data_IF_125684893899
#
_entry.id   IF_125684893899
#
_cell.length_a   1.000
_cell.length_b   1.000
_cell.length_c   1.000
_cell.angle_alpha   90.00
_cell.angle_beta   90.00
_cell.angle_gamma   90.00
#
_symmetry.space_group_name_H-M   'P 1'
#
loop_
_entity.id
_entity.type
_entity.pdbx_description
1 polymer ?
#
# COMPACT_ATOMS: atom_id res chain seq x y z
N UNK A 1 -57.33 10.40 42.55
CA UNK A 1 -57.99 10.05 41.83
C UNK A 1 -57.70 9.73 40.24
N UNK A 2 -58.00 8.25 40.50
CA UNK A 2 -57.71 7.35 39.23
C UNK A 2 -56.67 6.95 38.48
N UNK A 3 -56.17 5.37 38.79
CA UNK A 3 -56.51 4.01 38.59
C UNK A 3 -55.89 3.76 37.17
N UNK A 4 -55.80 2.83 36.24
CA UNK A 4 -55.29 2.01 36.68
C UNK A 4 -54.39 1.25 35.68
N UNK A 5 -53.41 -0.19 35.85
CA UNK A 5 -53.17 -1.37 34.96
C UNK A 5 -53.40 -1.42 33.69
N UNK A 6 -52.82 -1.79 32.81
CA UNK A 6 -52.96 -2.84 31.81
C UNK A 6 -51.58 -3.78 31.81
N UNK A 7 -51.86 -4.89 32.03
CA UNK A 7 -50.66 -5.92 31.53
C UNK A 7 -51.23 -7.10 30.63
N UNK A 8 -50.61 -7.42 29.34
CA UNK A 8 -50.81 -8.20 28.22
C UNK A 8 -49.81 -9.06 28.20
N UNK A 9 -49.69 -10.26 28.77
CA UNK A 9 -49.18 -11.82 28.74
C UNK A 9 -50.30 -12.57 27.72
N UNK A 10 -49.39 -12.87 26.51
CA UNK A 10 -50.30 -13.68 25.49
C UNK A 10 -49.25 -14.31 23.83
N UNK A 11 -48.35 -15.02 23.66
CA UNK A 11 -48.94 -16.06 24.49
C UNK A 11 -48.28 -17.02 23.07
N UNK A 12 -47.48 -18.18 23.63
CA UNK A 12 -46.56 -19.21 23.36
C UNK A 12 -47.22 -20.05 21.99
N UNK A 13 -46.92 -20.10 21.15
CA UNK A 13 -47.06 -20.76 19.95
C UNK A 13 -45.79 -21.63 19.71
N UNK A 14 -45.46 -22.85 20.15
CA UNK A 14 -44.59 -24.18 20.31
C UNK A 14 -45.20 -24.26 18.64
N UNK A 15 -44.45 -24.33 17.74
CA UNK A 15 -44.28 -25.14 16.17
C UNK A 15 -43.24 -26.11 16.38
N UNK A 16 -43.90 -27.35 16.93
CA UNK A 16 -42.84 -29.16 16.89
C UNK A 16 -43.38 -29.00 15.52
N UNK A 17 -42.48 -29.13 14.39
CA UNK A 17 -42.69 -29.57 13.35
C UNK A 17 -41.63 -30.66 13.35
N UNK A 18 -41.95 -31.96 13.65
CA UNK A 18 -41.34 -33.51 13.52
C UNK A 18 -41.60 -33.82 11.65
N UNK A 19 -40.27 -34.07 10.96
CA UNK A 19 -40.32 -35.10 10.46
C UNK A 19 -38.70 -35.45 9.80
N UNK A 20 -38.45 -37.06 9.75
CA UNK A 20 -37.41 -36.77 8.88
C UNK A 20 -36.12 -36.79 9.48
N UNK A 21 -35.66 -38.19 9.95
CA UNK A 21 -33.87 -38.35 11.12
C UNK A 21 -32.91 -37.90 9.48
N UNK A 22 -31.35 -37.91 9.91
CA UNK A 22 -30.58 -38.77 8.97
C UNK A 22 -29.72 -39.29 10.60
N UNK A 23 -29.35 -40.84 10.61
CA UNK A 23 -29.03 -41.69 11.61
C UNK A 23 -27.45 -41.01 11.36
N UNK A 24 -27.22 -40.65 12.80
CA UNK A 24 -25.83 -41.18 13.37
C UNK A 24 -24.49 -41.06 11.90
N UNK A 25 -23.86 -40.31 12.59
CA UNK A 25 -22.39 -40.06 12.61
C UNK A 25 -22.00 -39.69 13.83
N UNK A 26 -21.17 -40.97 13.98
CA UNK A 26 -20.42 -40.65 15.41
C UNK A 26 -19.63 -39.45 15.99
N UNK A 27 -19.81 -38.83 17.06
CA UNK A 27 -19.11 -37.81 17.07
C UNK A 27 -17.64 -38.48 17.93
N UNK A 28 -16.78 -38.14 16.56
CA UNK A 28 -15.64 -38.89 16.83
C UNK A 28 -15.10 -37.34 17.52
N UNK A 29 -14.67 -37.72 19.14
CA UNK A 29 -13.69 -36.98 19.57
C UNK A 29 -12.69 -37.45 19.34
N UNK A 30 -11.99 -36.28 18.63
CA UNK A 30 -10.73 -36.66 18.35
C UNK A 30 -9.80 -36.09 18.96
N UNK A 31 -9.26 -37.38 19.35
CA UNK A 31 -8.34 -37.47 20.56
C UNK A 31 -7.37 -35.98 20.18
N UNK A 32 -7.10 -35.58 21.16
CA UNK A 32 -6.21 -34.12 20.65
C UNK A 32 -4.80 -34.11 21.15
N UNK A 33 -4.42 -36.07 21.24
CA UNK A 33 -3.00 -36.33 21.82
C UNK A 33 -2.24 -36.90 20.39
N UNK A 34 -2.62 -36.30 19.60
CA UNK A 34 -1.77 -37.53 18.68
C UNK A 34 -1.54 -36.00 17.00
N UNK A 35 -1.89 -35.13 17.30
CA UNK A 35 -1.56 -34.26 16.23
C UNK A 35 -0.18 -33.54 15.91
N UNK A 36 0.04 -33.80 15.11
CA UNK A 36 1.60 -33.41 14.94
C UNK A 36 2.02 -32.17 14.96
N UNK A 37 3.25 -31.61 15.17
CA UNK A 37 3.35 -29.91 15.61
C UNK A 37 3.18 -29.03 14.64
N UNK A 38 3.00 -29.77 13.28
CA UNK A 38 2.27 -29.22 11.83
C UNK A 38 0.98 -28.97 11.37
N UNK A 39 0.44 -29.76 12.02
CA UNK A 39 -0.81 -29.78 11.79
C UNK A 39 -1.74 -28.83 12.88
N UNK A 40 -0.87 -28.84 14.44
CA UNK A 40 -1.11 -27.71 15.40
C UNK A 40 -0.87 -26.33 14.68
N UNK A 41 0.37 -26.36 13.89
CA UNK A 41 0.43 -24.92 13.33
C UNK A 41 -0.69 -24.52 12.54
N UNK A 42 -0.76 -25.25 11.53
CA UNK A 42 -1.77 -25.23 10.51
C UNK A 42 -2.97 -24.53 11.18
N UNK A 43 -3.84 -25.36 12.41
CA UNK A 43 -4.99 -25.11 12.77
C UNK A 43 -4.89 -23.50 13.80
N UNK A 44 -3.75 -23.06 14.12
CA UNK A 44 -3.25 -22.01 15.15
C UNK A 44 -3.40 -20.36 14.01
N UNK A 45 -2.72 -21.44 12.57
CA UNK A 45 -2.53 -20.34 11.28
C UNK A 45 -4.14 -19.67 11.08
N UNK A 46 -5.33 -20.41 10.90
CA UNK A 46 -6.68 -20.48 10.75
C UNK A 46 -7.15 -19.18 11.38
N UNK A 47 -6.96 -19.31 12.74
CA UNK A 47 -7.64 -18.28 13.68
C UNK A 47 -6.83 -17.20 13.94
N UNK A 48 -5.41 -17.21 13.40
CA UNK A 48 -4.94 -15.66 13.65
C UNK A 48 -4.57 -15.09 12.16
N UNK A 49 -5.22 -15.80 11.19
CA UNK A 49 -5.10 -14.71 10.03
C UNK A 49 -5.83 -13.79 9.51
N UNK A 50 -6.05 -13.15 8.90
CA UNK A 50 -7.22 -11.88 9.07
C UNK A 50 -7.21 -10.41 9.29
N UNK A 51 -7.30 -9.59 9.40
CA UNK A 51 -7.52 -8.42 10.43
C UNK A 51 -7.73 -8.13 11.77
N UNK A 52 -6.82 -7.38 12.34
CA UNK A 52 -7.25 -7.76 14.12
C UNK A 52 -7.09 -6.01 14.51
N UNK A 53 -7.79 -5.23 14.98
CA UNK A 53 -7.94 -3.82 15.33
C UNK A 53 -8.00 -3.59 16.79
N UNK A 54 -7.11 -2.54 16.86
CA UNK A 54 -7.06 -2.32 18.91
C UNK A 54 -8.44 -2.11 19.29
N UNK A 55 -8.25 -2.57 20.55
CA UNK A 55 -9.26 -2.58 21.82
C UNK A 55 -7.90 -1.90 22.69
N UNK A 56 -7.09 -2.26 23.07
CA UNK A 56 -6.05 -1.56 23.68
C UNK A 56 -4.56 -1.87 23.35
N UNK A 57 -3.66 -0.73 23.82
CA UNK A 57 -2.60 -1.09 23.96
C UNK A 57 -1.41 -0.11 23.02
N UNK A 58 -0.27 -0.50 22.48
CA UNK A 58 1.18 -0.26 21.23
C UNK A 58 0.13 -0.47 20.23
N UNK A 59 -0.51 -1.50 19.75
CA UNK A 59 -0.79 -1.68 18.18
C UNK A 59 -2.42 -1.17 18.03
N UNK A 60 -2.54 -0.23 16.75
CA UNK A 60 -3.54 0.22 16.93
C UNK A 60 -4.28 -0.66 15.21
N UNK A 61 -3.87 -1.66 14.38
CA UNK A 61 -3.89 -2.75 13.82
C UNK A 61 -2.43 -3.60 13.72
N UNK A 62 -3.34 -4.74 13.24
CA UNK A 62 -2.53 -5.98 12.87
C UNK A 62 -3.28 -6.52 11.53
N UNK A 63 -2.39 -7.11 10.56
CA UNK A 63 -2.87 -7.50 9.33
C UNK A 63 -1.88 -8.98 9.04
N UNK A 64 -2.59 -10.26 9.27
CA UNK A 64 -1.77 -11.56 8.87
C UNK A 64 -2.29 -12.02 7.86
N UNK A 65 -1.78 -11.99 6.70
CA UNK A 65 -2.45 -12.25 5.06
C UNK A 65 -1.94 -13.65 4.94
N UNK A 66 -2.32 -14.75 3.44
CA UNK A 66 -2.27 -15.80 3.46
C UNK A 66 -0.77 -15.84 2.74
N UNK A 67 -0.18 -14.77 2.31
CA UNK A 67 0.90 -14.87 1.32
C UNK A 67 1.98 -15.53 2.22
N UNK A 68 2.47 -16.72 1.80
CA UNK A 68 3.57 -17.16 2.24
C UNK A 68 4.82 -16.15 2.10
N UNK A 69 5.71 -16.10 3.48
CA UNK A 69 7.05 -15.36 3.10
C UNK A 69 8.18 -16.15 4.00
N UNK A 70 8.96 -17.28 3.21
CA UNK A 70 10.09 -17.93 3.61
C UNK A 70 9.35 -19.45 4.27
N UNK A 71 9.76 -19.06 5.57
CA UNK A 71 8.90 -20.00 6.80
C UNK A 71 7.67 -19.27 7.55
N UNK A 72 7.25 -18.30 7.09
CA UNK A 72 6.04 -17.57 7.80
C UNK A 72 5.45 -17.30 7.10
N UNK A 73 4.30 -16.22 7.03
CA UNK A 73 3.49 -15.30 6.27
C UNK A 73 4.26 -13.77 6.44
N UNK A 74 3.18 -13.03 5.21
CA UNK A 74 3.49 -11.66 5.36
C UNK A 74 2.17 -11.24 6.59
N UNK A 75 3.00 -10.30 7.00
CA UNK A 75 2.29 -9.22 7.99
C UNK A 75 2.45 -8.09 7.91
N UNK A 76 1.45 -7.17 8.10
CA UNK A 76 1.57 -5.70 8.60
C UNK A 76 0.92 -4.98 9.51
N UNK A 77 1.73 -4.15 10.70
CA UNK A 77 0.83 -3.27 11.75
C UNK A 77 1.20 -2.02 11.61
N UNK A 78 0.55 -1.24 12.67
CA UNK A 78 0.69 0.43 12.93
C UNK A 78 0.42 0.11 14.01
N UNK A 79 1.14 0.64 14.56
CA UNK A 79 1.77 1.00 16.45
C UNK A 79 1.55 2.62 16.91
N UNK A 80 1.23 2.64 17.74
CA UNK A 80 1.69 3.65 18.84
C UNK A 80 3.09 3.40 19.56
N UNK A 81 4.02 4.68 18.73
CA UNK A 81 5.55 4.30 19.76
C UNK A 81 5.40 5.09 20.80
N UNK A 82 4.53 5.39 21.75
CA UNK A 82 4.44 6.14 22.67
C UNK A 82 5.14 7.63 22.80
N UNK A 83 5.88 7.88 21.56
CA UNK A 83 6.77 9.27 21.62
C UNK A 83 6.02 10.61 21.56
N UNK A 84 6.11 11.61 22.29
CA UNK A 84 5.36 12.39 22.01
C UNK A 84 6.55 13.62 22.22
N UNK A 85 6.27 14.59 21.38
CA UNK A 85 7.28 15.52 21.03
C UNK A 85 6.58 17.08 20.91
N UNK A 86 7.36 17.88 21.10
CA UNK A 86 6.92 19.28 21.52
C UNK A 86 6.88 19.98 20.14
N UNK A 87 7.66 19.57 18.89
CA UNK A 87 8.13 20.09 17.97
C UNK A 87 8.00 18.85 16.81
N UNK A 88 7.51 19.30 15.72
CA UNK A 88 7.42 18.11 14.25
C UNK A 88 8.52 18.27 13.69
N UNK A 89 9.08 17.03 13.14
CA UNK A 89 8.18 15.76 13.08
C UNK A 89 7.97 15.09 14.33
N UNK A 90 7.34 14.45 14.20
CA UNK A 90 7.24 13.89 15.76
C UNK A 90 6.72 12.10 15.06
N UNK A 91 7.74 11.24 15.53
CA UNK A 91 7.42 9.78 15.21
C UNK A 91 6.66 9.13 16.20
N UNK A 92 4.81 9.56 16.10
CA UNK A 92 4.47 9.01 17.67
C UNK A 92 3.66 7.81 16.85
N UNK A 93 3.91 7.09 15.24
CA UNK A 93 3.30 6.41 15.11
C UNK A 93 4.38 5.47 13.92
N UNK A 94 4.69 4.11 14.11
CA UNK A 94 5.34 3.74 12.81
C UNK A 94 4.32 2.75 12.51
N UNK A 95 4.67 1.84 10.75
CA UNK A 95 4.20 0.68 10.10
C UNK A 95 4.86 -0.30 10.20
N UNK A 96 4.27 -1.11 10.19
CA UNK A 96 5.27 -2.07 10.31
C UNK A 96 5.26 -3.48 9.58
N UNK A 97 6.54 -3.53 8.60
CA UNK A 97 5.97 -5.23 7.71
C UNK A 97 7.20 -6.26 8.14
N UNK A 98 6.54 -7.23 7.69
CA UNK A 98 7.27 -8.30 7.18
C UNK A 98 7.29 -9.74 7.23
N UNK A 99 7.51 -10.87 8.18
CA UNK A 99 6.90 -12.10 8.03
C UNK A 99 6.61 -12.12 9.33
N UNK A 100 5.36 -12.80 9.73
CA UNK A 100 4.88 -13.59 10.94
C UNK A 100 5.24 -15.30 11.13
N UNK A 101 6.01 -15.73 12.17
CA UNK A 101 5.80 -16.87 12.19
C UNK A 101 4.90 -17.29 13.83
N UNK A 102 3.91 -18.47 13.58
CA UNK A 102 3.46 -18.75 14.71
C UNK A 102 3.18 -19.95 14.91
N UNK A 103 3.50 -20.18 16.50
CA UNK A 103 3.34 -21.80 17.10
C UNK A 103 2.01 -21.71 17.93
N UNK A 104 1.92 -22.84 18.81
CA UNK A 104 0.62 -22.78 19.56
C UNK A 104 0.47 -21.90 20.29
N UNK A 105 1.89 -21.28 21.02
CA UNK A 105 1.50 -20.02 21.84
C UNK A 105 2.33 -18.71 21.89
N UNK A 106 2.90 -18.68 20.68
CA UNK A 106 3.81 -17.71 20.57
C UNK A 106 3.71 -17.41 19.16
N UNK A 107 4.15 -16.10 18.31
CA UNK A 107 3.82 -15.17 17.41
C UNK A 107 5.14 -14.37 17.67
N UNK A 108 5.71 -14.28 16.56
CA UNK A 108 7.10 -13.96 16.32
C UNK A 108 7.15 -12.81 14.91
N UNK A 109 7.41 -11.83 15.06
CA UNK A 109 7.31 -10.75 13.69
C UNK A 109 8.84 -10.88 14.01
N UNK A 110 8.74 -10.65 12.41
CA UNK A 110 10.25 -10.28 11.89
C UNK A 110 10.15 -9.31 10.64
N UNK A 111 11.37 -8.18 10.89
CA UNK A 111 11.43 -7.11 9.75
C UNK A 111 12.39 -8.35 8.77
N UNK A 112 12.52 -7.62 7.73
CA UNK A 112 13.17 -8.76 6.59
C UNK A 112 14.74 -8.46 6.55
N UNK A 113 14.81 -6.81 6.72
CA UNK A 113 16.09 -6.37 6.89
C UNK A 113 16.28 -5.72 8.53
N UNK A 114 17.37 -4.23 8.55
CA UNK A 114 16.81 -3.40 9.52
C UNK A 114 15.66 -2.48 10.28
N UNK A 115 15.18 -2.51 10.96
CA UNK A 115 14.04 -1.97 11.37
C UNK A 115 14.72 -0.81 12.04
N UNK A 116 13.47 0.71 11.80
CA UNK A 116 13.84 1.69 12.48
C UNK A 116 14.08 1.82 13.56
N UNK A 117 14.62 2.67 14.40
CA UNK A 117 14.89 2.90 15.95
C UNK A 117 13.51 2.59 16.83
N UNK A 118 12.09 3.56 15.63
CA UNK A 118 11.04 3.23 16.58
C UNK A 118 10.40 2.50 16.48
N UNK A 119 10.42 2.04 14.94
CA UNK A 119 10.11 0.37 15.03
C UNK A 119 10.56 -0.96 15.72
N UNK A 120 11.95 -0.72 15.68
CA UNK A 120 12.65 -1.91 16.50
C UNK A 120 11.98 -2.57 17.69
N UNK A 121 11.17 -1.76 18.50
CA UNK A 121 10.90 -2.98 19.89
C UNK A 121 9.76 -3.12 19.28
N UNK A 122 8.90 -3.49 18.51
CA UNK A 122 7.54 -3.90 18.19
C UNK A 122 7.95 -5.34 17.53
N UNK A 123 9.33 -5.22 16.96
CA UNK A 123 9.70 -6.55 16.57
C UNK A 123 9.93 -7.84 17.67
N UNK A 124 10.24 -9.17 17.29
CA UNK A 124 10.42 -10.05 18.12
C UNK A 124 8.95 -10.96 18.47
N UNK A 125 9.28 -11.97 19.45
CA UNK A 125 8.14 -13.07 20.00
C UNK A 125 7.14 -12.33 21.28
N UNK A 126 5.86 -12.54 20.25
CA UNK A 126 4.81 -12.49 21.85
C UNK A 126 4.31 -13.36 21.89
N UNK A 127 3.90 -14.27 23.05
CA UNK A 127 3.35 -15.07 24.02
C UNK A 127 1.87 -14.10 23.49
N UNK A 128 0.89 -15.21 22.96
CA UNK A 128 0.07 -14.75 22.78
C UNK A 128 -1.31 -15.69 23.05
N UNK A 129 -2.90 -15.60 23.21
CA UNK A 129 -3.79 -16.11 23.26
C UNK A 129 -4.90 -15.53 22.28
N UNK A 130 -5.58 -16.20 22.29
CA UNK A 130 -6.63 -16.20 21.07
C UNK A 130 -8.07 -16.81 21.85
N UNK A 131 -8.74 -15.68 22.29
CA UNK A 131 -10.29 -16.12 22.84
C UNK A 131 -11.44 -15.63 21.87
N UNK A 132 -12.24 -16.53 21.41
CA UNK A 132 -13.37 -15.87 20.21
C UNK A 132 -12.80 -15.68 18.99
N UNK A 133 -13.20 -13.74 19.35
CA UNK A 133 -12.81 -12.61 18.29
C UNK A 133 -11.68 -12.09 19.39
N UNK A 134 -10.87 -12.40 20.19
CA UNK A 134 -10.13 -11.46 21.13
C UNK A 134 -8.68 -12.31 20.83
N UNK A 135 -7.69 -11.29 20.49
CA UNK A 135 -5.89 -11.80 20.45
C UNK A 135 -5.61 -10.84 21.89
N UNK A 136 -4.91 -11.71 22.32
CA UNK A 136 -4.24 -10.66 23.14
C UNK A 136 -2.28 -11.29 23.04
N UNK A 137 -2.01 -10.06 22.84
CA UNK A 137 -0.26 -10.34 22.42
C UNK A 137 0.43 -9.66 23.89
N UNK A 138 1.47 -10.72 24.37
CA UNK A 138 2.30 -10.55 25.61
C UNK A 138 3.76 -10.33 25.36
N UNK A 139 4.76 -9.62 26.16
CA UNK A 139 6.11 -9.65 25.86
C UNK A 139 6.61 -9.54 26.98
N UNK A 140 6.93 -10.40 27.82
CA UNK A 140 7.77 -10.26 29.19
C UNK A 140 7.03 -10.61 30.16
N UNK A 141 5.60 -11.29 29.91
CA UNK A 141 4.59 -11.11 30.86
C UNK A 141 3.61 -9.94 30.82
N UNK A 142 3.84 -9.12 30.00
CA UNK A 142 3.05 -7.80 30.58
C UNK A 142 2.50 -7.90 28.99
N UNK A 143 0.46 -7.48 29.02
CA UNK A 143 0.02 -7.68 27.90
C UNK A 143 0.47 -6.20 27.40
N UNK A 144 0.61 -6.15 25.38
CA UNK A 144 0.91 -5.12 25.05
C UNK A 144 0.30 -4.69 24.34
N UNK A 145 -0.93 -5.72 23.72
CA UNK A 145 -2.12 -5.54 22.74
C UNK A 145 -2.79 -6.45 23.62
N UNK A 146 -4.17 -5.93 23.05
CA UNK A 146 -5.81 -6.78 23.39
C UNK A 146 -6.18 -6.09 21.53
N UNK A 147 -6.75 -6.96 20.60
CA UNK A 147 -6.84 -6.79 19.15
C UNK A 147 -8.35 -8.03 19.21
N UNK A 148 -9.33 -6.92 18.66
CA UNK A 148 -10.15 -7.94 18.14
C UNK A 148 -10.50 -7.73 16.52
N UNK A 149 -10.72 -9.22 16.14
CA UNK A 149 -11.06 -9.64 14.66
C UNK A 149 -11.94 -8.21 13.77
N UNK A 150 -11.14 -8.17 12.67
CA UNK A 150 -12.26 -7.19 12.35
C UNK A 150 -12.25 -7.43 10.45
N UNK A 151 -12.93 -7.64 9.82
CA UNK A 151 -13.85 -7.19 8.38
C UNK A 151 -12.18 -7.51 7.50
N UNK A 152 -11.52 -5.92 8.21
CA UNK A 152 -10.32 -5.65 6.87
C UNK A 152 -9.90 -4.76 8.20
N UNK A 153 -8.46 -4.52 7.79
CA UNK A 153 -7.97 -2.87 8.80
C UNK A 153 -6.64 -2.60 7.37
N UNK A 154 -6.33 -1.39 7.54
CA UNK A 154 -5.70 -0.74 6.35
C UNK A 154 -5.11 0.57 7.22
N UNK A 155 -3.69 1.26 7.06
CA UNK A 155 -3.25 2.70 6.77
C UNK A 155 -3.31 3.38 5.48
N UNK A 156 -3.39 2.44 4.86
CA UNK A 156 -2.77 2.98 3.49
C UNK A 156 -3.77 1.90 1.95
N UNK A 157 -4.49 2.60 1.09
CA UNK A 157 -5.74 1.62 -0.08
C UNK A 157 -4.82 0.64 -0.96
N UNK A 158 -3.35 0.67 -0.69
CA UNK A 158 -2.88 -0.81 -1.07
C UNK A 158 -3.03 -1.98 -0.65
N UNK A 159 -2.90 -1.96 0.52
CA UNK A 159 -3.16 -2.85 1.76
C UNK A 159 -4.07 -3.87 1.77
N UNK A 160 -5.12 -3.19 1.43
CA UNK A 160 -6.57 -3.92 0.97
C UNK A 160 -6.11 -5.00 0.00
N UNK A 161 -6.00 -4.97 -0.89
CA UNK A 161 -5.43 -5.52 -2.01
C UNK A 161 -5.05 -7.17 -1.63
N UNK A 162 -4.03 -6.85 -0.43
CA UNK A 162 -3.50 -7.90 0.04
C UNK A 162 -4.21 -9.07 1.15
N UNK A 163 -5.70 -8.37 1.58
CA UNK A 163 -6.09 -9.00 2.85
C UNK A 163 -7.44 -10.07 2.09
N UNK A 164 -7.32 -10.75 0.65
CA UNK A 164 -8.21 -11.35 -0.03
C UNK A 164 -9.61 -10.61 0.55
N UNK A 165 -10.18 -9.52 0.40
CA UNK A 165 -11.17 -8.99 0.30
C UNK A 165 -11.95 -9.17 -0.70
N UNK A 166 -13.76 -10.18 -0.65
CA UNK A 166 -14.65 -9.50 -1.57
C UNK A 166 -14.51 -8.62 -2.43
N UNK A 167 -14.29 -8.48 -3.55
CA UNK A 167 -15.05 -7.55 -4.64
C UNK A 167 -15.88 -7.57 -4.88
N UNK A 168 -17.34 -6.52 -5.48
CA UNK A 168 -18.18 -6.27 -6.01
C UNK A 168 -17.74 -6.80 -7.81
N UNK A 169 -18.92 -7.25 -8.16
CA UNK A 169 -18.24 -7.15 -9.75
C UNK A 169 -18.83 -5.93 -10.74
N UNK A 170 -17.86 -4.99 -10.43
CA UNK A 170 -17.61 -3.57 -11.20
C UNK A 170 -16.22 -3.18 -11.06
N UNK A 171 -15.37 -2.69 -11.99
CA UNK A 171 -14.04 -1.96 -12.14
C UNK A 171 -14.37 -0.81 -11.22
N UNK A 172 -13.47 -0.96 -10.17
CA UNK A 172 -13.08 0.06 -9.07
C UNK A 172 -12.18 -0.58 -8.43
N UNK A 173 -11.33 0.44 -7.25
CA UNK A 173 -10.99 0.20 -6.49
C UNK A 173 -10.86 0.52 -5.10
N UNK A 174 -9.48 -0.65 -4.05
CA UNK A 174 -10.02 -0.20 -2.66
C UNK A 174 -9.61 1.21 -2.28
N UNK A 175 -10.17 1.56 -0.76
CA UNK A 175 -10.22 2.85 -0.47
C UNK A 175 -10.15 2.46 0.87
N UNK A 176 -9.06 3.34 1.55
CA UNK A 176 -8.84 2.52 3.48
C UNK A 176 -9.68 4.42 3.69
N UNK A 177 -10.69 3.99 4.42
CA UNK A 177 -11.33 5.16 5.21
C UNK A 177 -11.83 4.21 6.82
N UNK A 178 -11.66 4.87 7.35
CA UNK A 178 -11.46 4.89 8.84
C UNK A 178 -10.56 3.91 9.45
N UNK A 179 -9.86 3.27 8.98
CA UNK A 179 -8.56 2.12 8.79
C UNK A 179 -9.36 1.08 8.59
N UNK A 180 -10.30 1.08 7.90
CA UNK A 180 -11.03 -0.07 7.22
C UNK A 180 -11.02 -0.04 5.84
N UNK A 181 -10.88 -1.16 4.78
CA UNK A 181 -11.15 -1.02 3.59
C UNK A 181 -12.05 -1.10 3.06
N UNK A 182 -12.55 -0.44 2.11
CA UNK A 182 -13.90 -0.10 1.23
C UNK A 182 -13.71 -0.31 0.03
N UNK A 183 -14.40 -1.42 -0.84
CA UNK A 183 -14.23 -1.70 -2.55
C UNK A 183 -15.35 -0.20 -3.20
N UNK A 184 -14.69 1.21 -3.94
CA UNK A 184 -15.56 1.80 -4.25
C UNK A 184 -15.41 1.55 -5.73
N UNK A 185 -16.83 1.21 -6.61
CA UNK A 185 -16.91 0.85 -8.19
C UNK A 185 -16.81 2.43 -8.42
N UNK A 186 -16.61 2.77 -9.78
CA UNK A 186 -16.39 3.41 -10.28
C UNK A 186 -14.68 3.78 -11.05
N UNK A 187 -14.90 3.77 -12.82
CA UNK A 187 -12.96 4.00 -12.77
C UNK A 187 -12.78 5.32 -12.15
N UNK A 188 -11.38 5.19 -11.99
CA UNK A 188 -10.09 6.17 -11.26
C UNK A 188 -10.64 7.42 -11.73
N UNK A 189 -11.24 8.35 -11.85
CA UNK A 189 -10.51 9.58 -12.39
C UNK A 189 -9.35 9.95 -12.92
N UNK A 190 -9.85 10.09 -14.59
CA UNK A 190 -8.77 10.11 -15.25
C UNK A 190 -7.51 10.88 -14.73
N UNK A 191 -6.58 9.96 -14.80
CA UNK A 191 -5.39 11.53 -13.86
C UNK A 191 -4.86 12.07 -15.29
N UNK A 192 -5.41 13.40 -14.91
CA UNK A 192 -5.02 14.45 -16.06
C UNK A 192 -3.83 15.18 -14.73
N UNK A 193 -3.10 16.40 -15.91
CA UNK A 193 -2.55 17.47 -15.45
C UNK A 193 -3.10 18.46 -14.48
N UNK A 194 -4.46 18.33 -14.55
CA UNK A 194 -5.27 19.20 -13.64
C UNK A 194 -4.79 18.81 -12.06
N UNK A 195 -4.67 17.44 -12.06
CA UNK A 195 -4.38 16.90 -10.77
C UNK A 195 -3.08 16.46 -9.96
N UNK A 196 -2.27 15.86 -11.30
CA UNK A 196 -1.18 16.45 -10.59
C UNK A 196 0.03 16.93 -10.62
N UNK A 197 0.66 17.35 -9.44
CA UNK A 197 1.70 18.07 -9.30
C UNK A 197 3.25 17.65 -9.69
N UNK A 198 3.47 18.11 -10.59
CA UNK A 198 5.23 17.37 -10.57
C UNK A 198 6.08 17.82 -9.79
N UNK A 199 7.23 17.72 -9.61
CA UNK A 199 8.25 17.75 -8.70
C UNK A 199 8.70 18.81 -9.66
N UNK A 200 9.77 19.99 -8.77
CA UNK A 200 10.57 20.98 -9.66
C UNK A 200 11.64 20.40 -10.43
N UNK A 201 11.30 21.47 -12.06
CA UNK A 201 12.34 20.86 -13.28
C UNK A 201 11.81 20.12 -13.89
N UNK A 202 10.33 19.45 -13.81
CA UNK A 202 9.28 18.70 -14.37
C UNK A 202 8.17 19.16 -15.28
N UNK A 203 7.75 19.07 -16.75
CA UNK A 203 6.02 19.63 -16.75
C UNK A 203 5.66 18.06 -16.48
N UNK A 204 4.09 19.09 -16.87
CA UNK A 204 3.23 17.55 -17.21
C UNK A 204 2.53 17.49 -18.10
N UNK A 205 2.43 16.29 -19.07
CA UNK A 205 1.84 16.92 -20.49
C UNK A 205 0.56 15.42 -20.27
N UNK A 206 -0.01 15.43 -21.28
CA UNK A 206 -1.27 14.50 -21.37
C UNK A 206 -0.75 13.24 -21.93
N UNK A 207 -0.66 12.19 -21.54
CA UNK A 207 -0.31 11.22 -22.41
C UNK A 207 -1.55 10.26 -22.92
N UNK A 208 -0.96 9.14 -23.75
CA UNK A 208 -2.81 7.97 -23.75
C UNK A 208 -2.54 7.67 -22.63
N UNK A 209 -1.64 7.14 -21.47
CA UNK A 209 -2.16 6.32 -20.34
C UNK A 209 -2.24 6.97 -19.16
N UNK A 210 -2.15 8.60 -19.53
CA UNK A 210 -3.10 9.46 -18.42
C UNK A 210 -1.62 10.69 -18.17
N UNK A 211 -1.54 11.70 -17.74
CA UNK A 211 -1.01 12.38 -17.40
C UNK A 211 0.54 12.17 -17.03
N UNK A 212 1.53 12.79 -17.59
CA UNK A 212 3.13 12.29 -16.94
C UNK A 212 3.57 13.72 -16.51
N UNK A 213 4.90 13.19 -15.91
CA UNK A 213 5.48 14.31 -15.37
C UNK A 213 6.89 14.42 -15.97
N UNK A 214 7.29 14.69 -17.23
CA UNK A 214 7.95 14.83 -18.04
C UNK A 214 9.27 15.72 -17.82
N UNK A 215 10.63 15.53 -18.05
CA UNK A 215 11.85 16.29 -17.74
C UNK A 215 11.42 18.02 -18.53
N UNK A 216 11.71 19.05 -17.94
CA UNK A 216 11.72 20.64 -18.98
C UNK A 216 12.80 20.82 -19.47
N UNK A 217 12.80 21.66 -20.61
CA UNK A 217 14.17 21.71 -20.89
C UNK A 217 14.76 23.14 -19.75
N UNK A 218 14.20 23.72 -19.51
CA UNK A 218 14.28 24.65 -17.98
C UNK A 218 15.44 23.84 -16.89
N UNK A 219 15.52 22.63 -17.23
CA UNK A 219 17.12 22.13 -16.10
C UNK A 219 17.91 21.03 -16.85
N UNK A 220 17.61 21.11 -18.32
CA UNK A 220 18.71 20.30 -19.46
C UNK A 220 19.37 21.69 -19.88
N UNK A 221 20.87 21.27 -19.27
CA UNK A 221 22.17 21.52 -20.34
C UNK A 221 22.44 21.22 -21.20
N UNK A 222 22.44 21.57 -22.25
CA UNK A 222 22.61 21.04 -23.63
C UNK A 222 24.32 21.58 -24.19
N UNK A 223 24.92 20.74 -24.64
CA UNK A 223 26.46 21.05 -25.12
C UNK A 223 26.66 21.75 -26.03
N UNK A 224 27.90 22.12 -26.64
CA UNK A 224 28.07 23.24 -27.45
C UNK A 224 27.68 22.23 -28.52
N UNK A 225 26.73 22.97 -29.34
CA UNK A 225 26.37 22.42 -30.64
C UNK A 225 25.18 21.73 -30.95
N UNK A 226 23.94 22.04 -29.29
CA UNK A 226 22.91 21.45 -29.30
C UNK A 226 21.79 22.72 -28.71
N UNK A 227 20.72 22.43 -29.23
CA UNK A 227 19.80 22.65 -28.41
C UNK A 227 18.44 21.86 -27.79
N UNK A 228 18.23 22.35 -26.78
CA UNK A 228 16.62 21.96 -25.71
C UNK A 228 15.37 21.79 -26.68
N UNK A 229 15.23 20.46 -26.92
CA UNK A 229 13.41 20.26 -27.61
C UNK A 229 12.64 19.70 -26.62
N UNK A 230 11.96 20.05 -26.08
CA UNK A 230 10.44 18.92 -25.53
C UNK A 230 9.78 18.92 -26.31
N UNK A 231 9.76 17.12 -25.90
CA UNK A 231 8.60 16.72 -26.98
C UNK A 231 7.90 15.70 -25.76
N UNK A 232 6.68 14.40 -26.04
CA UNK A 232 6.42 13.62 -25.51
C UNK A 232 6.82 13.01 -24.38
N UNK A 233 7.85 12.69 -24.74
CA UNK A 233 8.86 12.11 -24.52
C UNK A 233 10.13 12.76 -23.44
N UNK A 234 9.72 13.57 -23.16
CA UNK A 234 10.17 14.80 -22.21
C UNK A 234 11.61 15.51 -23.23
N UNK A 235 12.16 16.13 -22.21
CA UNK A 235 13.55 17.29 -23.03
C UNK A 235 14.47 16.29 -23.32
N UNK A 236 14.99 16.90 -24.60
CA UNK A 236 16.45 15.69 -24.97
C UNK A 236 17.50 16.83 -25.32
N UNK A 237 18.45 16.80 -26.08
CA UNK A 237 19.67 18.09 -26.31
C UNK A 237 19.20 17.60 -28.08
N UNK A 238 19.46 17.94 -28.91
CA UNK A 238 19.31 17.42 -30.77
C UNK A 238 20.40 18.51 -31.25
N UNK A 239 21.09 18.02 -32.21
CA UNK A 239 22.07 19.15 -33.11
C UNK A 239 20.96 20.27 -33.36
N UNK A 240 21.65 21.17 -33.40
CA UNK A 240 21.25 22.42 -34.66
C UNK A 240 21.48 22.04 -35.97
N UNK A 241 20.34 21.89 -36.69
CA UNK A 241 20.54 21.73 -37.63
C UNK A 241 21.28 22.57 -38.93
N UNK A 242 22.73 22.18 -39.14
CA UNK A 242 23.61 23.74 -39.71
C UNK A 242 22.40 24.35 -40.54
N UNK A 243 23.22 25.80 -40.90
CA UNK A 243 22.97 26.73 -41.87
C UNK A 243 22.83 26.02 -43.19
N UNK A 244 21.97 26.13 -44.27
CA UNK A 244 22.12 25.62 -45.39
C UNK A 244 22.89 26.84 -46.35
N UNK A 245 23.72 26.79 -47.05
CA UNK A 245 24.69 27.62 -47.73
C UNK A 245 24.99 27.35 -49.09
N UNK A 246 24.15 27.19 -50.10
CA UNK A 246 23.95 26.94 -51.27
C UNK A 246 24.18 25.20 -51.37
N UNK A 247 24.65 24.82 -51.98
CA UNK A 247 25.39 23.15 -51.78
C UNK A 247 25.54 22.55 -50.82
N UNK A 248 26.23 23.02 -49.67
CA UNK A 248 26.82 22.62 -48.24
C UNK A 248 25.87 23.46 -47.30
N UNK A 249 26.16 22.39 -45.66
CA UNK A 249 25.43 23.29 -45.10
C UNK A 249 26.48 23.27 -43.80
N UNK A 250 26.28 24.20 -42.75
CA UNK A 250 27.31 24.54 -42.37
C UNK A 250 27.38 23.89 -41.13
N UNK A 251 28.22 23.42 -40.37
CA UNK A 251 28.74 23.16 -39.03
C UNK A 251 27.80 23.66 -38.26
N UNK A 252 27.62 23.21 -37.25
CA UNK A 252 26.63 23.96 -35.55
C UNK A 252 27.91 25.17 -35.61
N UNK A 253 27.25 26.07 -35.00
CA UNK A 253 27.51 27.81 -34.50
C UNK A 253 28.77 28.27 -36.14
N UNK A 254 28.61 27.93 -37.00
CA UNK A 254 28.51 28.72 -37.94
C UNK A 254 27.50 29.52 -39.01
N UNK A 255 27.86 30.38 -39.53
CA UNK A 255 26.87 31.34 -40.37
C UNK A 255 27.83 31.33 -41.66
N UNK A 256 26.28 31.20 -42.82
CA UNK A 256 26.52 30.80 -44.46
C UNK A 256 27.46 32.56 -44.65
N UNK A 257 28.56 32.64 -45.17
CA UNK A 257 29.36 33.64 -45.62
C UNK A 257 28.97 33.82 -47.01
N UNK A 258 28.87 32.96 -48.02
CA UNK A 258 28.88 32.87 -49.64
C UNK A 258 28.24 31.64 -49.77
N UNK A 259 26.67 31.59 -50.14
CA UNK A 259 25.94 30.82 -50.95
C UNK A 259 26.51 30.60 -51.72
N UNK A 260 26.98 31.03 -52.88
CA UNK A 260 27.44 30.79 -53.94
C UNK A 260 29.03 29.63 -54.04
N UNK A 261 29.34 30.05 -53.09
CA UNK A 261 30.74 29.12 -52.93
C UNK A 261 30.44 27.66 -51.58
N UNK A 262 29.60 28.09 -50.93
CA UNK A 262 28.96 27.21 -49.82
C UNK A 262 30.51 27.30 -48.45
N UNK A 263 31.03 28.45 -48.91
CA UNK A 263 31.66 29.43 -47.30
C UNK A 263 30.83 29.42 -46.05
N UNK A 264 31.14 28.67 -45.25
CA UNK A 264 30.91 28.91 -43.89
C UNK A 264 31.71 29.60 -43.09
N UNK A 265 31.15 30.20 -42.09
CA UNK A 265 32.38 31.52 -41.21
C UNK A 265 31.72 31.20 -39.33
N UNK A 266 32.83 31.72 -38.68
CA UNK A 266 32.20 31.66 -37.19
C UNK A 266 30.98 33.52 -37.37
N UNK A 267 30.49 33.89 -36.87
CA UNK A 267 29.27 35.11 -36.89
C UNK A 267 30.55 35.85 -36.29
N UNK A 268 30.45 37.29 -37.13
CA UNK A 268 32.13 38.20 -36.55
C UNK A 268 32.69 37.87 -37.22
N UNK A 269 33.14 36.99 -38.20
CA UNK A 269 34.42 37.07 -38.74
C UNK A 269 34.57 37.37 -40.71
N UNK A 270 35.25 38.08 -40.75
CA UNK A 270 35.62 38.47 -42.45
C UNK A 270 35.21 38.00 -42.98
N UNK A 271 33.39 38.36 -43.67
CA UNK A 271 32.86 37.53 -44.74
C UNK A 271 33.18 37.96 -46.32
N UNK A 272 33.64 37.22 -47.13
CA UNK A 272 34.61 37.72 -48.58
C UNK A 272 33.16 36.95 -49.37
N UNK A 273 31.68 38.55 -50.13
CA UNK A 273 30.66 37.60 -50.72
C UNK A 273 31.50 37.23 -51.90
#
# INVERSE_FOLDING_TARGET
MLRSSFAGFSGLLVVAALSSGCLGGAGATVDETDLTADELSLRAWDGLTGAWVASSGSFQGLVITRTPVGQGRQFFADVDTGIRCITTPCPSSAHLEGRVTAGTRNLTLRHPDRPSAEAAPFYGTYAYTLSGSTLTLSQRGRVVARLRKATSYCSDADQCAEQNLVTPRCVGRFECESNACAYRCGAPAPVTCATVRCAAGTICVEGDTGAQCITACATVRCTSGTHCVADASGARCVADEGVRCGAVTCGTGLVCCNPLRGICTRPGMLCIQ
#
